data_IF_807818416282
#
_entry.id   IF_807818416282
#
_cell.length_a   1.000
_cell.length_b   1.000
_cell.length_c   1.000
_cell.angle_alpha   90.00
_cell.angle_beta   90.00
_cell.angle_gamma   90.00
#
_symmetry.space_group_name_H-M   'P 1'
#
loop_
_entity.id
_entity.type
_entity.pdbx_description
1 polymer ?
#
# COMPACT_ATOMS: atom_id res chain seq x y z
N UNK A 1 -1.59 4.26 -8.74
CA UNK A 1 -2.12 3.63 -8.09
C UNK A 1 -3.04 3.99 -7.05
N UNK A 2 -4.47 3.62 -7.21
CA UNK A 2 -5.17 3.62 -6.17
C UNK A 2 -5.76 2.66 -5.21
N UNK A 3 -5.50 2.56 -3.85
CA UNK A 3 -5.84 1.42 -3.45
C UNK A 3 -7.01 1.75 -2.25
N UNK A 4 -8.21 0.91 -2.36
CA UNK A 4 -9.71 1.21 -1.21
C UNK A 4 -9.31 1.14 -0.17
N UNK A 5 -8.92 0.44 0.03
CA UNK A 5 -8.84 -0.35 1.83
C UNK A 5 -7.68 0.80 2.63
N UNK A 6 -6.67 1.40 1.81
CA UNK A 6 -5.53 2.41 2.80
C UNK A 6 -5.75 3.71 2.25
N UNK A 7 -6.53 4.07 1.18
CA UNK A 7 -6.99 5.37 0.70
C UNK A 7 -5.77 5.78 0.39
N UNK A 8 -4.89 5.20 -0.03
CA UNK A 8 -3.63 5.33 -0.67
C UNK A 8 -3.56 6.01 -2.13
N UNK A 9 -2.99 7.25 -2.27
CA UNK A 9 -2.65 7.16 -3.75
C UNK A 9 -1.35 7.32 -4.14
N UNK A 10 -0.78 6.12 -4.89
CA UNK A 10 0.64 6.50 -5.36
C UNK A 10 0.73 6.72 -6.73
N UNK A 11 1.35 8.08 -7.04
CA UNK A 11 1.84 8.68 -8.05
C UNK A 11 3.25 7.99 -9.00
N UNK A 12 3.58 7.72 -9.92
CA UNK A 12 4.39 7.05 -10.70
C UNK A 12 4.61 7.62 -11.66
N UNK A 13 6.02 8.54 -11.70
CA UNK A 13 5.87 9.81 -12.53
C UNK A 13 6.79 8.30 -13.89
N UNK A 14 6.14 8.50 -15.05
CA UNK A 14 7.15 7.79 -16.27
C UNK A 14 7.10 8.87 -17.51
N UNK A 15 7.63 9.90 -17.04
CA UNK A 15 8.03 10.95 -18.08
C UNK A 15 9.49 11.35 -18.24
N UNK A 16 10.56 10.52 -18.05
CA UNK A 16 11.45 10.19 -17.35
C UNK A 16 11.86 11.65 -16.38
N UNK A 17 11.67 11.92 -15.68
CA UNK A 17 11.81 12.53 -14.72
C UNK A 17 13.23 11.73 -13.87
N UNK A 18 13.73 12.30 -12.65
CA UNK A 18 14.59 11.79 -11.84
C UNK A 18 13.82 11.81 -10.51
N UNK A 19 14.45 10.88 -9.43
CA UNK A 19 13.76 11.41 -7.77
C UNK A 19 14.48 12.41 -7.44
N UNK A 20 13.76 13.29 -6.54
CA UNK A 20 14.19 14.27 -5.94
C UNK A 20 15.78 14.24 -4.99
N UNK A 21 16.76 15.24 -5.08
CA UNK A 21 17.45 15.15 -4.53
C UNK A 21 17.71 14.79 -3.30
N UNK A 22 18.22 13.97 -2.49
CA UNK A 22 18.13 13.67 -1.08
C UNK A 22 17.92 14.77 -0.34
N UNK A 23 18.60 15.93 0.04
CA UNK A 23 18.58 17.14 0.70
C UNK A 23 16.91 17.65 0.09
N UNK A 24 16.28 16.95 -0.44
CA UNK A 24 14.92 17.73 -0.70
C UNK A 24 13.95 16.50 -1.03
N UNK A 25 14.03 15.84 -0.41
CA UNK A 25 13.40 14.64 -0.65
C UNK A 25 12.23 14.89 0.36
N UNK A 26 11.00 14.77 0.26
CA UNK A 26 9.95 14.82 1.64
C UNK A 26 9.26 13.21 1.37
N UNK A 27 10.14 12.83 2.48
CA UNK A 27 9.47 11.55 3.24
C UNK A 27 8.27 11.49 3.89
N UNK A 28 7.31 10.09 2.91
CA UNK A 28 5.95 9.90 3.21
C UNK A 28 5.71 8.22 3.66
N UNK A 29 4.77 8.25 3.72
CA UNK A 29 4.12 6.53 3.54
C UNK A 29 4.39 5.65 2.31
N UNK A 30 4.34 6.56 1.31
CA UNK A 30 4.30 6.33 -0.22
C UNK A 30 5.45 6.36 -1.09
N UNK A 31 6.08 7.08 -0.01
CA UNK A 31 7.56 7.57 -0.88
C UNK A 31 7.04 8.62 -2.61
N UNK A 32 8.15 8.65 -2.93
CA UNK A 32 8.40 9.29 -4.66
C UNK A 32 8.72 8.17 -5.64
N UNK A 33 7.74 7.94 -6.89
CA UNK A 33 8.19 6.60 -7.58
C UNK A 33 8.10 7.12 -8.60
N UNK A 34 9.12 7.09 -9.17
CA UNK A 34 9.60 7.46 -10.84
C UNK A 34 9.93 5.82 -12.05
N UNK A 35 9.50 5.85 -12.79
CA UNK A 35 9.64 4.55 -13.43
C UNK A 35 9.16 5.09 -15.07
N UNK A 36 9.45 3.83 -15.57
CA UNK A 36 9.34 3.10 -17.17
C UNK A 36 8.42 2.06 -17.71
N UNK A 37 8.35 1.79 -18.95
CA UNK A 37 7.79 0.67 -19.18
C UNK A 37 9.13 -0.08 -20.39
N UNK A 38 9.01 -1.52 -19.90
CA UNK A 38 9.79 -2.07 -20.24
C UNK A 38 9.02 -3.30 -21.14
N UNK A 39 8.37 -2.78 -22.44
CA UNK A 39 7.66 -3.75 -23.31
C UNK A 39 6.53 -3.61 -22.49
N UNK A 40 5.60 -3.90 -22.03
CA UNK A 40 4.48 -4.47 -21.13
C UNK A 40 4.52 -4.28 -19.73
N UNK A 41 5.77 -4.41 -19.19
CA UNK A 41 5.70 -4.30 -17.59
C UNK A 41 6.25 -2.92 -17.03
N UNK A 42 5.45 -2.32 -16.57
CA UNK A 42 5.81 -1.27 -15.77
C UNK A 42 6.89 -1.37 -14.51
N UNK A 43 7.85 -0.85 -14.59
CA UNK A 43 9.04 -0.83 -13.89
C UNK A 43 8.94 0.72 -12.86
N UNK A 44 9.13 0.46 -11.86
CA UNK A 44 9.16 2.04 -10.72
C UNK A 44 10.22 1.83 -9.90
N UNK A 45 10.86 2.74 -9.46
CA UNK A 45 11.67 2.89 -8.11
C UNK A 45 11.17 3.81 -7.37
N UNK A 46 11.12 3.28 -5.63
CA UNK A 46 10.45 4.32 -4.60
C UNK A 46 11.32 4.24 -3.60
N UNK A 47 11.72 5.93 -3.66
CA UNK A 47 12.36 6.60 -2.12
C UNK A 47 11.18 7.26 -1.50
N UNK A 48 12.27 7.96 -0.73
CA UNK A 48 11.74 8.73 0.43
C UNK A 48 10.57 7.84 1.27
N UNK A 49 10.80 6.44 1.27
CA UNK A 49 9.39 6.32 2.04
C UNK A 49 10.39 6.42 3.74
N UNK A 50 8.80 7.16 4.57
CA UNK A 50 9.25 7.48 5.83
C UNK A 50 9.38 5.97 6.89
N UNK A 51 10.99 6.72 7.32
CA UNK A 51 11.70 5.55 8.17
C UNK A 51 11.24 5.47 9.56
N UNK A 52 11.98 5.43 10.49
CA UNK A 52 11.45 4.78 11.84
C UNK A 52 11.84 5.99 12.82
N UNK A 53 12.51 7.14 12.04
CA UNK A 53 12.65 8.12 13.11
C UNK A 53 11.30 8.58 13.77
N UNK A 54 10.30 8.56 13.08
CA UNK A 54 9.14 9.13 13.06
C UNK A 54 7.77 8.19 13.62
N UNK A 55 8.12 7.02 13.70
CA UNK A 55 7.56 6.14 14.85
C UNK A 55 6.63 5.18 13.67
N UNK A 56 6.60 5.72 12.51
CA UNK A 56 5.57 5.40 11.40
C UNK A 56 5.22 4.26 10.26
N UNK A 57 6.50 3.74 10.44
CA UNK A 57 7.00 3.01 9.26
C UNK A 57 6.82 1.68 9.60
N UNK A 58 6.01 0.66 9.91
CA UNK A 58 5.93 -0.38 10.44
C UNK A 58 5.58 -1.15 9.12
N UNK A 59 6.60 -1.76 8.65
CA UNK A 59 6.34 -2.66 7.06
C UNK A 59 5.56 -3.91 7.34
N UNK A 60 5.30 -4.56 8.76
CA UNK A 60 4.27 -5.53 9.18
C UNK A 60 4.01 -5.46 10.53
N UNK A 61 3.07 -6.34 10.75
CA UNK A 61 2.18 -6.38 12.23
C UNK A 61 3.40 -7.03 13.11
N UNK A 62 4.22 -7.72 12.82
CA UNK A 62 5.85 -8.11 13.47
C UNK A 62 5.99 -6.82 14.05
N UNK A 63 6.15 -6.09 13.45
CA UNK A 63 6.95 -4.86 13.76
C UNK A 63 8.32 -4.19 13.70
N UNK A 64 8.51 -4.94 12.37
CA UNK A 64 9.94 -4.52 11.93
C UNK A 64 9.96 -2.99 10.85
N UNK A 65 10.71 -2.63 11.18
CA UNK A 65 10.82 -1.09 10.60
C UNK A 65 12.14 -0.77 9.64
N UNK A 66 11.56 -0.07 8.62
CA UNK A 66 12.02 0.32 8.12
C UNK A 66 12.84 1.85 8.31
N UNK A 67 13.86 1.66 8.16
CA UNK A 67 14.99 2.97 7.81
C UNK A 67 14.33 3.94 6.61
N UNK A 68 15.03 5.43 6.69
CA UNK A 68 15.22 6.64 5.96
C UNK A 68 15.96 5.98 4.62
N UNK A 69 16.40 5.04 4.71
CA UNK A 69 17.32 4.33 3.10
C UNK A 69 16.61 3.64 2.47
N UNK A 70 15.42 3.04 2.98
CA UNK A 70 14.60 2.18 2.55
C UNK A 70 14.54 2.51 1.03
N UNK A 71 14.74 1.20 0.08
CA UNK A 71 13.88 2.18 -1.30
C UNK A 71 13.00 0.24 -1.68
N UNK A 72 12.78 0.78 -2.79
CA UNK A 72 11.77 -0.26 -3.23
C UNK A 72 12.01 -0.64 -4.85
N UNK A 73 12.30 -1.20 -5.31
CA UNK A 73 11.55 -1.56 -7.03
C UNK A 73 10.90 -2.34 -7.02
N UNK A 74 9.80 -2.38 -8.15
CA UNK A 74 8.53 -2.97 -8.09
C UNK A 74 8.51 -2.57 -10.01
N UNK A 75 8.14 -4.04 -9.93
CA UNK A 75 7.47 -4.37 -11.91
C UNK A 75 6.48 -4.87 -11.27
N UNK A 76 5.51 -4.38 -12.62
CA UNK A 76 4.00 -5.19 -12.88
C UNK A 76 3.96 -5.36 -13.80
N UNK A 77 3.39 -6.36 -14.15
CA UNK A 77 2.73 -6.40 -15.67
C UNK A 77 1.49 -7.40 -15.82
N UNK A 78 0.83 -7.46 -16.99
CA UNK A 78 -0.30 -8.18 -16.84
C UNK A 78 -0.11 -9.85 -17.16
N UNK A 79 -0.51 -10.61 -16.63
CA UNK A 79 -0.67 -11.96 -17.14
C UNK A 79 -1.75 -13.02 -16.97
N UNK A 80 -2.00 -13.82 -17.06
CA UNK A 80 -3.23 -14.93 -17.15
C UNK A 80 -2.63 -16.59 -16.33
N UNK A 81 -3.51 -16.51 -15.35
CA UNK A 81 -2.79 -17.84 -14.33
C UNK A 81 -4.68 -18.64 -14.13
N UNK A 82 -4.25 -19.81 -13.77
CA UNK A 82 -5.18 -20.44 -13.35
C UNK A 82 -5.97 -20.32 -12.03
N UNK A 83 -7.25 -20.18 -11.71
CA UNK A 83 -7.42 -19.51 -10.42
C UNK A 83 -7.63 -21.05 -9.42
N UNK A 84 -7.88 -20.87 -8.19
CA UNK A 84 -8.35 -22.58 -7.67
C UNK A 84 -9.72 -23.12 -8.03
N UNK A 85 -10.52 -22.58 -9.09
CA UNK A 85 -11.18 -23.44 -9.98
C UNK A 85 -10.90 -24.21 -10.98
N UNK A 86 -9.50 -23.04 -11.51
CA UNK A 86 -8.67 -24.24 -12.75
C UNK A 86 -9.20 -23.36 -13.91
N UNK A 87 -9.95 -21.98 -13.44
CA UNK A 87 -10.56 -21.31 -14.90
C UNK A 87 -8.99 -20.36 -14.89
N UNK A 88 -8.83 -20.08 -16.53
CA UNK A 88 -7.84 -18.79 -16.47
C UNK A 88 -8.38 -17.76 -16.25
N UNK A 89 -7.98 -16.74 -15.54
CA UNK A 89 -8.17 -15.49 -15.39
C UNK A 89 -7.10 -14.31 -15.70
N UNK A 90 -7.37 -13.40 -15.71
CA UNK A 90 -6.61 -12.25 -16.19
C UNK A 90 -5.93 -11.44 -14.94
N UNK A 91 -5.20 -11.53 -14.48
CA UNK A 91 -4.19 -10.73 -13.33
C UNK A 91 -2.86 -9.69 -13.64
N UNK A 92 -2.90 -8.85 -12.05
CA UNK A 92 -1.95 -8.27 -12.47
C UNK A 92 -0.58 -8.51 -11.31
N UNK A 93 0.25 -9.19 -11.95
CA UNK A 93 1.41 -9.79 -11.12
C UNK A 93 2.84 -8.42 -10.92
N UNK A 94 2.38 -8.49 -9.31
CA UNK A 94 3.64 -7.68 -8.40
C UNK A 94 4.68 -8.13 -8.28
N UNK A 95 5.69 -8.18 -8.31
CA UNK A 95 6.94 -8.19 -7.77
C UNK A 95 7.65 -6.82 -7.40
N UNK A 96 7.91 -7.02 -6.11
CA UNK A 96 8.61 -6.19 -5.08
C UNK A 96 9.59 -6.39 -4.66
N UNK A 97 11.16 -5.61 -4.77
CA UNK A 97 12.06 -6.50 -3.76
C UNK A 97 12.40 -4.44 -3.10
N UNK A 98 12.32 -5.20 -1.52
CA UNK A 98 12.55 -3.81 -0.59
C UNK A 98 14.44 -3.80 -0.18
N UNK A 99 14.74 -3.22 -0.24
CA UNK A 99 15.99 -3.11 -0.23
C UNK A 99 16.40 -1.76 1.13
N UNK A 100 16.43 -2.06 1.91
CA UNK A 100 17.13 -1.22 3.33
C UNK A 100 18.41 -1.57 4.37
N UNK A 101 19.84 -1.39 3.88
CA UNK A 101 20.86 -1.65 4.44
C UNK A 101 21.15 -1.19 6.02
N UNK A 102 20.07 -0.80 6.57
CA UNK A 102 19.91 -0.54 8.19
C UNK A 102 19.12 -1.56 8.73
N UNK A 103 17.96 -1.78 8.04
CA UNK A 103 17.07 -2.40 8.23
C UNK A 103 17.01 -4.11 8.19
N UNK A 104 17.67 -4.53 6.77
CA UNK A 104 17.38 -5.66 6.11
C UNK A 104 18.82 -6.35 6.18
N UNK A 105 18.93 -7.63 6.06
CA UNK A 105 20.67 -8.32 6.06
C UNK A 105 20.89 -8.84 4.51
N UNK A 106 19.56 -8.57 3.70
CA UNK A 106 19.57 -8.78 2.17
C UNK A 106 18.08 -7.96 1.81
N UNK A 107 17.96 -7.64 -0.04
CA UNK A 107 16.65 -7.86 -0.20
C UNK A 107 15.84 -8.05 0.05
N UNK A 108 14.41 -8.09 0.51
CA UNK A 108 12.88 -8.84 0.44
C UNK A 108 12.37 -8.51 -0.80
N UNK A 109 12.01 -10.15 -0.95
CA UNK A 109 11.55 -10.01 -2.39
C UNK A 109 9.83 -10.81 -2.13
N UNK A 110 9.09 -9.89 -2.44
CA UNK A 110 7.47 -10.49 -2.34
C UNK A 110 7.36 -10.11 -4.24
N UNK A 111 5.79 -11.32 -4.48
CA UNK A 111 5.32 -11.76 -5.61
C UNK A 111 3.93 -11.68 -5.01
N UNK A 112 3.24 -10.73 -5.64
CA UNK A 112 1.83 -10.79 -5.20
C UNK A 112 1.09 -10.51 -6.33
N UNK A 113 -0.07 -11.48 -6.66
CA UNK A 113 -1.24 -11.69 -7.67
C UNK A 113 -2.31 -10.54 -7.14
N UNK A 114 -2.70 -9.94 -8.25
CA UNK A 114 -3.90 -9.19 -7.87
C UNK A 114 -5.24 -9.56 -9.13
N UNK A 115 -5.95 -10.31 -9.40
CA UNK A 115 -7.38 -10.77 -9.45
C UNK A 115 -7.62 -9.72 -10.23
N UNK A 116 -8.30 -9.73 -11.73
CA UNK A 116 -9.13 -8.86 -12.35
C UNK A 116 -10.19 -9.25 -11.50
N UNK A 117 -11.10 -7.98 -10.87
CA UNK A 117 -12.59 -7.71 -10.40
C UNK A 117 -13.54 -7.99 -11.57
N UNK A 118 -14.91 -8.46 -11.51
CA UNK A 118 -15.79 -8.77 -12.21
C UNK A 118 -15.64 -7.01 -12.77
N UNK A 119 -16.68 -7.12 -14.51
CA UNK A 119 -16.64 -5.84 -15.26
C UNK A 119 -17.83 -4.89 -14.42
N UNK A 120 -17.32 -3.48 -14.34
CA UNK A 120 -18.06 -2.29 -13.49
C UNK A 120 -18.23 -2.98 -12.06
N UNK A 121 -17.17 -3.34 -11.98
CA UNK A 121 -16.76 -3.08 -9.81
C UNK A 121 -16.33 -1.95 -10.11
N UNK A 122 -17.38 -0.80 -9.06
CA UNK A 122 -16.79 0.19 -8.65
C UNK A 122 -15.54 0.08 -7.47
N UNK A 123 -14.47 1.38 -7.63
CA UNK A 123 -13.81 1.30 -5.95
C UNK A 123 -14.97 2.03 -5.51
N UNK A 124 -14.96 1.79 -3.74
CA UNK A 124 -15.57 2.54 -3.52
C UNK A 124 -14.78 3.50 -2.07
N UNK A 125 -15.25 4.76 -1.23
CA UNK A 125 -14.63 5.01 -0.40
C UNK A 125 -14.95 3.80 0.90
N UNK A 126 -13.27 3.78 1.43
CA UNK A 126 -12.95 2.70 2.67
C UNK A 126 -13.26 3.73 3.93
N UNK A 127 -14.21 4.22 4.91
CA UNK A 127 -13.98 4.61 6.16
C UNK A 127 -14.84 4.04 7.18
N UNK A 128 -13.39 3.20 7.68
CA UNK A 128 -13.48 2.95 9.26
C UNK A 128 -14.05 3.97 10.17
N UNK A 129 -13.97 4.86 10.07
CA UNK A 129 -14.54 5.77 11.29
C UNK A 129 -15.73 6.20 10.67
N UNK A 130 -16.36 6.02 9.50
CA UNK A 130 -17.41 6.25 9.29
C UNK A 130 -18.77 5.55 9.14
N UNK A 131 -20.02 5.53 10.40
CA UNK A 131 -20.59 4.95 11.10
C UNK A 131 -20.05 4.30 12.12
N UNK A 132 -18.90 4.86 13.08
CA UNK A 132 -18.59 4.80 14.16
C UNK A 132 -19.45 4.92 15.42
N UNK A 133 -19.97 4.11 15.42
CA UNK A 133 -21.06 4.19 16.84
C UNK A 133 -20.93 3.76 18.23
N UNK A 134 -19.68 3.88 18.39
CA UNK A 134 -18.80 3.29 19.36
C UNK A 134 -19.04 5.19 20.45
N UNK A 135 -19.60 4.98 21.53
CA UNK A 135 -19.04 6.25 22.54
C UNK A 135 -18.52 5.61 23.84
N UNK A 136 -17.95 6.21 24.30
CA UNK A 136 -17.41 5.94 25.94
C UNK A 136 -18.27 6.87 26.79
N UNK A 137 -18.94 5.89 28.06
CA UNK A 137 -19.83 6.43 29.08
C UNK A 137 -18.93 7.14 30.33
N UNK A 138 -19.80 7.61 31.45
CA UNK A 138 -18.73 8.62 31.95
C UNK A 138 -18.26 7.44 32.99
N UNK A 139 -18.11 6.01 32.88
CA UNK A 139 -17.50 5.16 33.84
C UNK A 139 -16.04 4.43 32.60
N UNK A 140 -15.97 4.67 31.00
CA UNK A 140 -15.50 4.54 30.93
C UNK A 140 -15.30 3.26 29.56
N UNK A 141 -17.07 2.66 29.69
CA UNK A 141 -17.39 1.55 28.91
C UNK A 141 -17.44 1.96 27.38
N UNK A 142 -17.32 0.98 26.53
CA UNK A 142 -17.62 1.22 25.47
C UNK A 142 -19.02 1.05 25.12
N UNK A 143 -20.09 2.11 24.51
CA UNK A 143 -21.17 1.48 24.18
C UNK A 143 -21.39 1.48 22.78
N UNK A 144 -22.11 0.57 22.40
CA UNK A 144 -22.45 0.83 21.02
C UNK A 144 -24.04 1.43 20.59
N UNK A 145 -24.35 2.57 20.04
CA UNK A 145 -25.21 2.86 19.11
C UNK A 145 -25.99 1.89 18.29
N UNK A 146 -27.42 2.50 18.25
CA UNK A 146 -27.91 2.26 17.25
C UNK A 146 -27.54 3.21 16.20
N UNK A 147 -28.72 3.08 14.84
CA UNK A 147 -28.89 4.14 13.60
C UNK A 147 -29.23 5.23 13.73
N UNK A 148 -30.34 5.31 15.48
CA UNK A 148 -30.99 6.13 15.99
C UNK A 148 -30.24 7.11 16.91
N UNK A 149 -28.88 6.81 17.50
CA UNK A 149 -27.77 7.18 18.24
C UNK A 149 -28.21 6.45 19.74
N UNK A 150 -29.24 5.64 19.64
CA UNK A 150 -29.06 5.05 21.12
C UNK A 150 -28.35 3.86 21.30
N UNK A 151 -27.88 3.33 22.55
CA UNK A 151 -27.29 2.66 23.11
C UNK A 151 -27.89 1.10 22.75
N UNK A 152 -27.07 0.34 22.00
CA UNK A 152 -27.56 -1.02 22.50
C UNK A 152 -26.81 -2.24 23.05
N UNK A 153 -27.85 -2.54 24.04
CA UNK A 153 -26.94 -3.87 24.57
C UNK A 153 -26.62 -4.97 24.22
#
# INVERSE_FOLDING_TARGET
ILAEHTRSTMRIYTDGSAHPAPDVIWHNLVGDSVGHWEGDTLVFTTVGIKGWSDKDSILDRSGLVLSEEAHATTRIHRTREKNTEGVMEDLLLVQLTLEDPKALTRPWIVEKRFWQLPPRTRIMDYECNENNRVVVDQEGRSLFLDAKGKAVK
#
